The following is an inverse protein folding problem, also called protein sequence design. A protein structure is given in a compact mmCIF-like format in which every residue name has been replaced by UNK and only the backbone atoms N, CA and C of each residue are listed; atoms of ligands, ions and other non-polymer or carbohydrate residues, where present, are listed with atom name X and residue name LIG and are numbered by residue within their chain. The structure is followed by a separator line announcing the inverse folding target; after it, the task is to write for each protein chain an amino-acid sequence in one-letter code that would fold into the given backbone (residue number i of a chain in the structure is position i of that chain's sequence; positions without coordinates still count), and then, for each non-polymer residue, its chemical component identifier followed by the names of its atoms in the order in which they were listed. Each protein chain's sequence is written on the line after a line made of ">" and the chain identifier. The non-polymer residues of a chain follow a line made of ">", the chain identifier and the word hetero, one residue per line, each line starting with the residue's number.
data_IF_525246469394
#
_entry.id   IF_525246469394
#
_cell.length_a   1.000
_cell.length_b   1.000
_cell.length_c   1.000
_cell.angle_alpha   90.00
_cell.angle_beta   90.00
_cell.angle_gamma   90.00
#
_symmetry.space_group_name_H-M   'P 1'
#
loop_
_entity.id
_entity.type
_entity.pdbx_description
1 polymer ?
#
# COMPACT_ATOMS: atom_id res chain seq x y z
N UNK A 1 5.89 -43.41 32.90
CA UNK A 1 6.32 -43.26 30.89
C UNK A 1 5.31 -42.11 29.97
N UNK A 2 3.89 -42.07 30.68
CA UNK A 2 2.94 -41.88 29.83
C UNK A 2 3.11 -40.01 30.32
N UNK A 3 3.01 -40.00 31.48
CA UNK A 3 3.18 -38.57 32.60
C UNK A 3 4.38 -37.74 31.44
N UNK A 4 5.37 -38.28 31.45
CA UNK A 4 6.65 -38.00 30.39
C UNK A 4 5.98 -37.52 29.09
N UNK A 5 5.90 -38.46 28.48
CA UNK A 5 5.35 -38.40 27.31
C UNK A 5 4.33 -36.65 26.89
N UNK A 6 3.79 -36.84 28.02
CA UNK A 6 2.18 -35.88 27.67
C UNK A 6 3.19 -34.75 27.97
N UNK A 7 4.08 -34.45 28.69
CA UNK A 7 4.94 -33.31 29.06
C UNK A 7 5.74 -32.99 27.68
N UNK A 8 6.17 -33.68 27.51
CA UNK A 8 7.05 -33.80 25.94
C UNK A 8 6.43 -33.06 25.05
N UNK A 9 5.02 -33.67 24.35
CA UNK A 9 3.98 -33.54 23.52
C UNK A 9 3.63 -31.94 23.52
N UNK A 10 3.43 -31.88 25.01
CA UNK A 10 3.01 -30.00 25.32
C UNK A 10 4.25 -29.41 25.06
N UNK A 11 5.39 -29.78 25.47
CA UNK A 11 6.40 -28.43 25.05
C UNK A 11 6.34 -28.11 23.28
N UNK A 12 6.31 -29.40 22.68
CA UNK A 12 6.39 -29.20 21.13
C UNK A 12 5.50 -28.59 20.65
N UNK A 13 3.94 -28.78 21.36
CA UNK A 13 2.98 -27.63 20.50
C UNK A 13 2.70 -26.78 21.10
N UNK A 14 4.13 -26.16 22.13
CA UNK A 14 3.91 -24.42 22.38
C UNK A 14 5.03 -24.34 20.85
N UNK A 15 6.40 -24.99 21.55
CA UNK A 15 7.22 -24.24 19.76
C UNK A 15 6.84 -23.90 18.77
N UNK A 16 5.73 -25.57 18.44
CA UNK A 16 5.11 -25.05 17.35
C UNK A 16 3.91 -24.06 17.41
N UNK A 17 3.31 -24.11 18.16
CA UNK A 17 2.47 -22.40 18.30
C UNK A 17 3.50 -21.20 18.17
N UNK A 18 4.38 -20.98 19.22
CA UNK A 18 5.35 -19.80 19.39
C UNK A 18 5.69 -19.45 17.71
N UNK A 19 6.10 -20.70 17.12
CA UNK A 19 7.32 -20.59 15.54
C UNK A 19 5.69 -19.74 14.08
N UNK A 20 4.45 -20.93 14.41
CA UNK A 20 3.57 -20.30 13.23
C UNK A 20 2.69 -18.86 13.72
N UNK A 21 2.83 -18.49 14.82
CA UNK A 21 2.43 -16.83 15.61
C UNK A 21 3.88 -16.14 15.17
N UNK A 22 4.83 -16.54 15.29
CA UNK A 22 6.07 -15.81 14.90
C UNK A 22 5.83 -15.31 13.43
N UNK A 23 5.35 -16.31 12.42
CA UNK A 23 5.68 -16.22 11.27
C UNK A 23 4.05 -15.62 10.42
N UNK A 24 3.34 -15.50 11.41
CA UNK A 24 2.00 -14.50 10.99
C UNK A 24 2.17 -13.38 11.36
N UNK A 25 3.02 -13.04 12.22
CA UNK A 25 3.31 -11.23 12.54
C UNK A 25 4.28 -10.46 11.49
N UNK A 26 5.50 -11.90 11.31
CA UNK A 26 6.60 -11.40 10.53
C UNK A 26 5.70 -11.26 9.07
N UNK A 27 4.36 -11.96 8.52
CA UNK A 27 3.80 -11.27 7.44
C UNK A 27 3.38 -10.29 7.26
N UNK A 28 2.57 -10.00 8.33
CA UNK A 28 1.61 -8.72 9.10
C UNK A 28 2.32 -7.84 8.40
N UNK A 29 3.92 -7.35 9.00
CA UNK A 29 4.71 -6.62 8.81
C UNK A 29 5.74 -6.51 7.56
N UNK A 30 5.47 -7.14 7.01
CA UNK A 30 6.02 -7.50 5.55
C UNK A 30 4.92 -6.61 4.32
N UNK A 31 3.66 -7.10 4.81
CA UNK A 31 2.28 -6.69 4.02
C UNK A 31 2.07 -4.83 4.48
N UNK A 32 2.33 -4.25 6.12
CA UNK A 32 2.05 -3.52 5.98
C UNK A 32 3.50 -2.15 5.77
N UNK A 33 4.63 -2.57 5.57
CA UNK A 33 5.89 -2.08 5.04
C UNK A 33 5.64 -2.14 3.42
N UNK A 34 5.04 -2.64 2.61
CA UNK A 34 4.54 -2.80 1.31
C UNK A 34 3.56 -1.62 0.87
N UNK A 35 2.25 -1.76 1.37
CA UNK A 35 1.45 -0.73 1.92
C UNK A 35 1.79 0.66 1.92
N UNK A 36 2.50 0.78 3.15
CA UNK A 36 3.16 2.11 3.45
C UNK A 36 4.08 2.32 2.35
N UNK A 37 5.11 1.78 1.68
CA UNK A 37 5.97 2.13 0.51
C UNK A 37 5.13 2.49 -0.78
N UNK A 38 3.79 1.75 -1.02
CA UNK A 38 2.90 2.20 -1.97
C UNK A 38 2.32 3.68 -1.81
N UNK A 39 1.73 3.54 -0.93
CA UNK A 39 1.21 5.05 -0.36
C UNK A 39 2.05 5.90 -0.48
N UNK A 40 3.85 6.03 -0.37
CA UNK A 40 4.40 6.98 -0.33
C UNK A 40 4.41 7.32 -1.59
N UNK A 41 4.53 6.34 -2.45
CA UNK A 41 4.59 7.00 -3.92
C UNK A 41 3.37 7.39 -4.44
N UNK A 42 2.26 7.09 -3.78
CA UNK A 42 1.11 7.32 -4.64
C UNK A 42 1.09 9.00 -4.63
N UNK A 43 1.44 9.27 -2.98
CA UNK A 43 1.62 10.48 -2.26
C UNK A 43 2.35 11.30 -3.41
N UNK A 44 3.65 11.19 -3.37
CA UNK A 44 4.29 11.78 -4.43
C UNK A 44 4.25 12.05 -5.74
N UNK A 45 3.43 10.96 -6.71
CA UNK A 45 2.49 11.01 -7.56
C UNK A 45 1.62 12.27 -7.40
N UNK A 46 0.70 12.31 -6.71
CA UNK A 46 -0.22 12.79 -6.98
C UNK A 46 0.47 14.53 -6.50
N UNK A 47 1.24 14.81 -5.30
CA UNK A 47 1.92 15.82 -5.28
C UNK A 47 2.53 16.71 -6.34
N UNK A 48 3.00 16.17 -7.02
CA UNK A 48 3.71 16.23 -8.23
C UNK A 48 2.78 16.67 -9.11
N UNK A 49 1.97 15.94 -9.57
CA UNK A 49 0.89 15.76 -11.00
C UNK A 49 -0.15 16.87 -10.65
N UNK A 50 -0.57 16.74 -9.39
CA UNK A 50 -1.99 17.46 -8.97
C UNK A 50 -1.96 19.06 -8.75
N UNK A 51 -2.27 19.74 -9.27
CA UNK A 51 -2.08 21.02 -9.08
C UNK A 51 -2.87 21.39 -7.47
N UNK A 52 -3.00 22.31 -6.89
CA UNK A 52 -3.36 22.61 -5.38
C UNK A 52 -4.06 21.57 -4.27
N UNK A 53 -2.76 20.77 -4.30
CA UNK A 53 -3.26 19.50 -3.16
C UNK A 53 -2.64 19.84 -1.85
N UNK A 54 -3.76 20.30 -0.87
CA UNK A 54 -3.36 20.35 0.16
C UNK A 54 -3.25 19.37 1.70
N UNK A 55 -4.33 18.24 1.00
CA UNK A 55 -4.00 17.20 1.81
C UNK A 55 -4.38 16.41 0.84
N UNK A 56 -4.00 14.68 1.74
CA UNK A 56 -4.32 13.59 0.90
C UNK A 56 -4.81 12.28 1.89
N UNK A 57 -5.68 12.01 1.69
CA UNK A 57 -6.20 11.10 2.40
C UNK A 57 -6.90 9.47 2.26
N UNK A 58 -5.99 8.66 2.55
CA UNK A 58 -5.74 7.08 2.19
C UNK A 58 -7.38 6.88 2.94
N UNK A 59 -8.10 5.87 2.40
CA UNK A 59 -9.40 5.76 3.05
C UNK A 59 -9.50 4.11 2.88
N UNK A 60 -9.32 3.69 1.84
CA UNK A 60 -8.92 1.63 1.93
C UNK A 60 -7.68 1.54 0.81
N UNK A 61 -7.28 0.51 1.82
CA UNK A 61 -6.26 -0.64 1.25
C UNK A 61 -7.19 -1.99 1.15
N UNK A 62 -7.12 -2.51 -0.81
CA UNK A 62 -8.08 -3.71 -0.89
C UNK A 62 -7.32 -4.71 -1.97
N UNK A 63 -7.32 -5.90 -2.09
CA UNK A 63 -7.38 -6.32 -3.00
C UNK A 63 -8.21 -6.85 -3.95
N UNK A 64 -8.54 -6.50 -5.54
CA UNK A 64 -9.29 -7.00 -6.04
C UNK A 64 -9.22 -8.64 -6.38
N UNK A 65 -10.28 -9.05 -6.82
CA UNK A 65 -10.63 -10.87 -6.66
C UNK A 65 -9.78 -11.29 -7.97
N UNK A 66 -8.92 -10.42 -8.95
CA UNK A 66 -7.98 -10.78 -9.34
C UNK A 66 -6.89 -10.41 -9.07
N UNK A 67 -6.30 -10.31 -7.67
CA UNK A 67 -5.13 -9.95 -6.77
C UNK A 67 -4.56 -8.57 -7.04
N UNK A 68 -5.23 -7.89 -7.58
CA UNK A 68 -4.72 -6.39 -8.28
C UNK A 68 -4.80 -5.83 -6.91
N UNK A 69 -3.44 -5.01 -5.77
CA UNK A 69 -4.27 -4.57 -4.81
C UNK A 69 -4.17 -3.21 -5.00
N UNK A 70 -5.27 -2.23 -4.57
CA UNK A 70 -5.57 -0.70 -5.01
C UNK A 70 -5.80 -0.18 -3.31
N UNK A 71 -5.27 1.32 -3.89
CA UNK A 71 -5.17 2.25 -3.03
C UNK A 71 -6.19 3.37 -2.95
N UNK A 72 -7.12 3.69 -2.05
CA UNK A 72 -8.54 4.31 -2.42
C UNK A 72 -8.11 5.13 -1.62
N UNK A 73 -8.69 6.72 -2.50
CA UNK A 73 -8.27 7.86 -0.93
C UNK A 73 -8.82 9.26 -2.11
N UNK A 74 -8.91 10.25 -1.14
CA UNK A 74 -9.23 11.86 -1.77
C UNK A 74 -8.24 12.62 -2.24
N UNK A 75 -8.26 13.95 -2.53
CA UNK A 75 -7.28 15.22 -1.93
C UNK A 75 -8.57 16.01 -0.89
N UNK A 76 -7.81 16.96 -0.73
CA UNK A 76 -8.65 18.49 0.43
C UNK A 76 -9.72 18.58 0.63
N UNK A 77 -10.01 17.33 1.60
CA UNK A 77 -11.16 16.76 1.95
C UNK A 77 -12.29 16.83 1.38
N UNK A 78 -11.86 16.67 0.10
CA UNK A 78 -12.76 16.42 -0.80
C UNK A 78 -13.75 15.30 -1.89
N UNK A 79 -14.56 14.61 -1.34
CA UNK A 79 -15.01 13.15 -2.08
C UNK A 79 -15.15 12.96 -3.20
N UNK A 80 -15.22 14.19 -3.88
CA UNK A 80 -15.15 14.56 -5.10
C UNK A 80 -13.76 14.75 -6.08
N UNK A 81 -13.20 14.78 -5.55
CA UNK A 81 -11.46 14.46 -5.79
C UNK A 81 -11.05 13.05 -5.45
N UNK A 82 -11.80 12.34 -5.53
CA UNK A 82 -11.31 10.65 -5.36
C UNK A 82 -10.73 10.07 -6.29
N UNK A 83 -9.54 8.86 -5.54
CA UNK A 83 -8.63 8.29 -7.05
C UNK A 83 -8.68 6.84 -6.03
N UNK A 84 -8.36 6.06 -7.01
CA UNK A 84 -7.85 4.87 -7.11
C UNK A 84 -6.22 4.58 -8.05
N UNK A 85 -5.26 4.14 -7.15
CA UNK A 85 -3.94 3.72 -7.12
C UNK A 85 -4.05 2.08 -7.31
N UNK A 86 -4.00 1.81 -8.30
CA UNK A 86 -3.67 0.47 -8.97
C UNK A 86 -2.45 -0.05 -8.73
N UNK A 87 -2.06 -0.63 -8.02
CA UNK A 87 -0.44 -0.99 -7.57
C UNK A 87 -0.09 -2.66 -8.27
N UNK A 88 1.03 -2.93 -8.59
CA UNK A 88 1.46 -3.93 -8.53
C UNK A 88 2.14 -5.14 -7.91
N UNK A 89 1.75 -5.93 -7.93
CA UNK A 89 2.12 -7.16 -7.07
C UNK A 89 4.10 -7.40 -6.84
N UNK A 90 4.24 -7.33 -7.98
CA UNK A 90 5.89 -7.16 -8.41
C UNK A 90 6.63 -6.35 -8.31
N UNK A 91 5.87 -4.71 -8.58
CA UNK A 91 6.42 -3.26 -9.04
C UNK A 91 5.88 -2.89 -8.32
N UNK A 92 6.57 -1.25 -8.00
CA UNK A 92 6.33 -0.21 -7.33
C UNK A 92 5.42 0.36 -7.94
N UNK A 93 4.37 1.10 -7.56
CA UNK A 93 3.31 2.02 -8.18
C UNK A 93 4.28 3.65 -9.00
N UNK A 94 3.52 3.52 -10.03
CA UNK A 94 4.27 4.69 -11.09
C UNK A 94 3.18 5.58 -11.29
N UNK A 95 2.07 5.36 -11.88
CA UNK A 95 1.24 6.24 -12.77
C UNK A 95 -0.03 5.78 -12.57
N UNK A 96 -0.51 4.42 -12.60
CA UNK A 96 -1.42 3.93 -12.75
C UNK A 96 -2.70 4.67 -11.83
N UNK A 97 -2.79 5.65 -11.41
CA UNK A 97 -4.04 6.53 -10.89
C UNK A 97 -5.69 6.15 -11.67
N UNK A 98 -6.43 5.74 -11.19
CA UNK A 98 -7.81 5.97 -11.80
C UNK A 98 -8.00 7.03 -10.98
N UNK A 99 -9.50 8.02 -11.63
CA UNK A 99 -9.79 9.29 -10.76
C UNK A 99 -11.27 9.92 -11.28
N UNK A 100 -11.58 11.00 -10.22
CA UNK A 100 -12.91 11.71 -10.85
C UNK A 100 -12.30 12.56 -11.69
N UNK A 101 -13.98 13.02 -12.25
CA UNK A 101 -13.61 13.77 -13.82
C UNK A 101 -13.28 15.41 -13.07
N UNK A 102 -13.61 15.82 -12.20
CA UNK A 102 -13.10 16.53 -11.11
C UNK A 102 -11.59 16.65 -10.74
N UNK A 103 -10.93 15.72 -9.96
CA UNK A 103 -9.68 15.42 -9.78
C UNK A 103 -8.62 15.36 -11.49
N UNK A 104 -9.09 14.96 -12.23
CA UNK A 104 -8.62 14.39 -13.50
C UNK A 104 -8.36 15.94 -14.22
N UNK A 105 -9.55 17.35 -13.94
CA UNK A 105 -9.28 18.76 -14.38
C UNK A 105 -7.88 19.69 -13.89
N UNK A 106 -7.56 18.92 -12.59
CA UNK A 106 -6.43 19.42 -11.69
C UNK A 106 -5.00 18.71 -12.26
N UNK A 107 -4.92 18.13 -12.68
CA UNK A 107 -3.70 17.44 -12.77
C UNK A 107 -3.14 17.53 -14.42
N UNK A 108 -1.41 18.60 -13.87
CA UNK A 108 -0.40 18.65 -14.94
C UNK A 108 -0.62 17.96 -15.81
N UNK A 109 -0.23 18.79 -17.23
CA UNK A 109 -0.34 18.41 -18.52
C UNK A 109 1.59 18.44 -19.07
N UNK A 110 2.40 17.91 -19.01
CA UNK A 110 2.21 16.28 -19.01
C UNK A 110 1.83 15.47 -17.59
N UNK A 111 1.87 14.62 -17.39
CA UNK A 111 1.93 13.69 -16.52
C UNK A 111 3.59 13.21 -16.48
N UNK A 112 3.72 13.10 -14.91
CA UNK A 112 4.84 11.96 -14.85
C UNK A 112 4.63 11.17 -14.24
N UNK A 113 5.75 9.89 -14.05
CA UNK A 113 5.58 8.75 -13.65
C UNK A 113 6.39 8.93 -12.01
N UNK A 114 6.63 8.59 -10.67
CA UNK A 114 7.24 8.67 -9.72
C UNK A 114 8.81 8.69 -10.18
N UNK A 115 9.13 7.71 -10.96
CA UNK A 115 10.43 7.72 -11.81
C UNK A 115 11.25 8.35 -11.87
N UNK A 116 10.31 9.17 -12.90
CA UNK A 116 10.58 10.76 -13.74
C UNK A 116 10.94 11.10 -12.65
N UNK A 117 9.52 11.49 -11.81
CA UNK A 117 9.64 12.58 -10.81
C UNK A 117 11.36 12.84 -9.76
N UNK A 118 11.39 11.00 -9.48
CA UNK A 118 12.48 11.27 -8.76
C UNK A 118 13.97 11.30 -9.47
N UNK A 119 13.62 11.39 -10.93
CA UNK A 119 15.21 11.94 -11.87
C UNK A 119 15.76 12.99 -11.92
N UNK A 120 14.15 13.80 -11.75
CA UNK A 120 14.40 15.12 -11.94
C UNK A 120 14.88 16.17 -10.60
N UNK A 121 14.02 15.52 -9.21
CA UNK A 121 14.61 15.63 -7.56
C UNK A 121 16.27 15.64 -7.54
N UNK A 122 16.82 14.97 -8.69
CA UNK A 122 18.08 14.50 -8.23
C UNK A 122 19.00 15.04 -9.21
N UNK A 123 18.64 16.11 -10.33
CA UNK A 123 19.10 17.23 -10.74
C UNK A 123 19.54 18.23 -9.87
#
# INVERSE_FOLDING_TARGET
>A
MKKKLVITLTIICIIAGGYIAMKYVEKKKQEELFWKKQEARVEKYIRYNVKDVKSITFTKREITPMGIPHINGYINQDYKLWFIASVSTTKDFEEQLTRSGELGKLIKDPEKSVSEIEKEEKR
#
